data_IF_954865931380
#
_entry.id   IF_954865931380
#
_cell.length_a   1.000
_cell.length_b   1.000
_cell.length_c   1.000
_cell.angle_alpha   90.00
_cell.angle_beta   90.00
_cell.angle_gamma   90.00
#
_symmetry.space_group_name_H-M   'P 1'
#
loop_
_entity.id
_entity.type
_entity.pdbx_description
1 polymer ?
#
# COMPACT_ATOMS: atom_id res chain seq x y z
N UNK A 1 -35.72 9.51 3.67
CA UNK A 1 -34.97 10.63 3.97
C UNK A 1 -34.53 10.94 5.38
N UNK A 2 -35.71 11.02 6.27
CA UNK A 2 -35.14 10.86 7.91
C UNK A 2 -34.13 10.19 8.53
N UNK A 3 -34.59 8.68 8.08
CA UNK A 3 -33.62 8.19 8.58
C UNK A 3 -32.28 7.81 7.97
N UNK A 4 -31.68 8.65 6.73
CA UNK A 4 -30.54 8.53 6.08
C UNK A 4 -29.84 9.87 7.25
N UNK A 5 -30.47 10.72 7.13
CA UNK A 5 -30.31 12.36 7.72
C UNK A 5 -29.93 11.88 9.82
N UNK A 6 -30.63 11.04 10.24
CA UNK A 6 -30.18 10.62 11.30
C UNK A 6 -28.97 10.07 11.54
N UNK A 7 -28.61 9.18 10.21
CA UNK A 7 -27.38 8.54 10.71
C UNK A 7 -26.18 9.13 9.65
N UNK A 8 -26.51 10.60 9.51
CA UNK A 8 -25.25 11.25 8.60
C UNK A 8 -24.56 12.20 9.60
N UNK A 9 -23.79 12.96 8.71
CA UNK A 9 -23.02 14.22 9.56
C UNK A 9 -23.58 15.25 10.09
N UNK A 10 -22.79 15.71 11.30
CA UNK A 10 -23.75 16.67 12.20
C UNK A 10 -24.11 18.10 11.21
N UNK A 11 -22.55 17.94 10.13
CA UNK A 11 -22.93 19.29 9.32
C UNK A 11 -24.16 18.74 8.59
N UNK A 12 -24.27 17.50 7.68
CA UNK A 12 -25.80 17.25 6.57
C UNK A 12 -26.91 17.81 7.57
N UNK A 13 -26.81 17.24 8.71
CA UNK A 13 -27.92 17.15 10.08
C UNK A 13 -28.40 18.76 9.96
N UNK A 14 -27.39 19.37 10.65
CA UNK A 14 -27.10 21.08 10.84
C UNK A 14 -27.91 21.52 9.80
N UNK A 15 -27.59 21.34 7.84
CA UNK A 15 -28.02 21.74 6.56
C UNK A 15 -29.13 21.56 6.30
N UNK A 16 -29.73 20.08 6.96
CA UNK A 16 -30.96 19.40 6.50
C UNK A 16 -32.26 19.85 7.66
N UNK A 17 -32.15 20.47 8.90
CA UNK A 17 -32.67 20.98 9.74
C UNK A 17 -32.78 22.89 9.35
N UNK A 18 -32.30 23.47 9.21
CA UNK A 18 -32.25 24.59 8.58
C UNK A 18 -33.27 25.12 6.95
N UNK A 19 -32.89 24.06 6.18
CA UNK A 19 -33.43 23.86 5.02
C UNK A 19 -35.24 23.32 5.43
N UNK A 20 -34.73 22.42 6.34
CA UNK A 20 -36.61 22.29 7.00
C UNK A 20 -37.30 23.70 7.40
N UNK A 21 -36.74 24.32 8.47
CA UNK A 21 -37.11 25.62 9.10
C UNK A 21 -37.48 26.53 7.71
N UNK A 22 -36.84 26.12 6.52
CA UNK A 22 -37.32 27.49 5.93
C UNK A 22 -38.13 26.87 4.73
N UNK A 23 -38.85 25.74 4.57
CA UNK A 23 -39.32 24.64 3.97
C UNK A 23 -39.07 24.87 2.91
N UNK A 24 -37.48 24.47 2.60
CA UNK A 24 -36.63 24.24 1.14
C UNK A 24 -36.28 22.77 1.53
N UNK A 25 -37.12 21.57 1.62
CA UNK A 25 -36.56 20.58 1.83
C UNK A 25 -36.61 19.57 0.37
N UNK A 26 -36.43 18.95 0.06
CA UNK A 26 -36.63 18.27 -1.13
C UNK A 26 -37.64 17.28 -0.67
N UNK A 27 -38.68 17.49 -1.95
CA UNK A 27 -40.37 17.14 -1.77
C UNK A 27 -40.13 15.56 -2.44
N UNK A 28 -39.34 14.76 -3.29
CA UNK A 28 -39.12 13.94 -3.67
C UNK A 28 -37.81 13.17 -3.60
N UNK A 29 -37.70 11.86 -4.00
CA UNK A 29 -36.62 11.33 -3.43
C UNK A 29 -35.66 11.31 -4.16
N UNK A 30 -36.12 11.76 -5.35
CA UNK A 30 -34.75 11.84 -6.57
C UNK A 30 -34.24 13.51 -5.81
N UNK A 31 -35.25 14.35 -5.80
CA UNK A 31 -34.81 15.41 -5.70
C UNK A 31 -33.96 15.34 -4.14
N UNK A 32 -34.30 14.66 -3.51
CA UNK A 32 -33.39 14.64 -2.08
C UNK A 32 -31.83 13.98 -2.62
N UNK A 33 -31.87 12.88 -3.28
CA UNK A 33 -30.65 12.62 -4.22
C UNK A 33 -29.76 13.45 -4.38
N UNK A 34 -30.43 14.44 -5.47
CA UNK A 34 -29.73 15.46 -6.09
C UNK A 34 -28.88 16.10 -4.73
N UNK A 35 -30.09 16.62 -4.16
CA UNK A 35 -29.14 17.99 -2.81
C UNK A 35 -28.57 16.88 -1.85
N UNK A 36 -28.25 15.43 -1.70
CA UNK A 36 -27.42 14.90 -1.34
C UNK A 36 -26.20 14.76 -1.94
N UNK A 37 -26.10 14.83 -3.26
CA UNK A 37 -25.23 15.12 -4.01
C UNK A 37 -24.74 16.36 -3.97
N UNK A 38 -25.17 17.24 -3.80
CA UNK A 38 -24.67 18.55 -4.02
C UNK A 38 -23.97 18.37 -2.80
N UNK A 39 -25.12 18.56 -1.53
CA UNK A 39 -23.97 18.72 -0.40
C UNK A 39 -22.95 17.98 -0.07
N UNK A 40 -22.83 16.93 -0.52
CA UNK A 40 -21.31 16.04 -1.10
C UNK A 40 -20.52 16.74 -1.93
N UNK A 41 -20.84 17.71 -2.49
CA UNK A 41 -20.07 18.01 -3.62
C UNK A 41 -19.28 19.71 -3.83
N UNK A 42 -20.05 19.87 -2.60
CA UNK A 42 -18.95 20.97 -1.56
C UNK A 42 -17.89 20.18 -0.68
N UNK A 43 -17.82 18.88 -0.63
CA UNK A 43 -17.07 18.19 -0.03
C UNK A 43 -15.99 17.85 -0.36
N UNK A 44 -14.61 18.13 -0.57
CA UNK A 44 -13.21 17.75 -0.28
C UNK A 44 -13.47 16.32 -1.10
N UNK A 45 -12.50 15.91 -1.94
CA UNK A 45 -12.31 14.55 -2.17
C UNK A 45 -12.49 13.54 -0.94
N UNK A 46 -11.66 14.19 -0.38
CA UNK A 46 -11.36 13.18 1.23
C UNK A 46 -12.26 13.02 2.00
N UNK A 47 -13.64 13.67 1.88
CA UNK A 47 -14.89 13.16 2.44
C UNK A 47 -15.76 11.87 2.15
N UNK A 48 -14.82 11.77 1.05
CA UNK A 48 -15.50 10.37 0.15
C UNK A 48 -14.99 8.98 1.16
N UNK A 49 -15.99 7.89 1.92
CA UNK A 49 -15.18 7.34 2.19
C UNK A 49 -15.67 5.71 1.84
N UNK A 50 -15.13 4.62 2.34
CA UNK A 50 -15.35 3.63 1.47
C UNK A 50 -16.34 2.90 2.78
N UNK A 51 -17.49 2.68 2.56
CA UNK A 51 -18.35 1.75 3.61
C UNK A 51 -17.89 0.54 4.24
N UNK A 52 -18.03 0.19 5.67
CA UNK A 52 -17.68 -0.67 5.95
C UNK A 52 -17.45 -2.48 5.72
N UNK A 53 -18.50 -2.78 5.00
CA UNK A 53 -18.85 -3.87 4.33
C UNK A 53 -18.83 -4.12 2.54
N UNK A 54 -18.32 -3.12 2.70
CA UNK A 54 -18.07 -2.96 0.56
C UNK A 54 -16.92 -3.21 0.42
N UNK A 55 -17.06 -4.05 -0.58
CA UNK A 55 -15.37 -4.61 -1.74
C UNK A 55 -14.93 -3.24 -2.02
N UNK A 56 -13.81 -3.62 -1.62
CA UNK A 56 -12.60 -2.59 -2.55
C UNK A 56 -12.95 -2.36 -3.58
N UNK A 57 -12.99 -3.24 -4.72
CA UNK A 57 -13.42 -2.49 -5.98
C UNK A 57 -14.45 -1.83 -6.43
N UNK A 58 -15.70 -2.26 -5.43
CA UNK A 58 -16.41 -1.25 -5.16
C UNK A 58 -16.55 0.03 -4.83
N UNK A 59 -15.88 0.53 -3.89
CA UNK A 59 -15.15 1.36 -3.75
C UNK A 59 -14.64 2.46 -4.45
N UNK A 60 -13.78 1.47 -5.03
CA UNK A 60 -12.82 2.63 -5.95
C UNK A 60 -13.92 2.43 -7.28
N UNK A 61 -14.72 1.68 -7.82
CA UNK A 61 -15.86 2.22 -9.03
C UNK A 61 -16.36 3.53 -8.51
N UNK A 62 -17.25 3.54 -7.23
CA UNK A 62 -18.25 4.71 -6.66
C UNK A 62 -17.05 6.04 -6.83
N UNK A 63 -15.96 5.84 -6.32
CA UNK A 63 -15.24 7.06 -6.07
C UNK A 63 -14.52 7.97 -7.45
N UNK A 64 -14.33 6.80 -8.53
CA UNK A 64 -14.26 6.92 -9.59
C UNK A 64 -15.31 7.87 -10.61
N UNK A 65 -16.42 7.03 -10.45
CA UNK A 65 -17.85 7.76 -10.77
C UNK A 65 -18.26 8.69 -10.25
N UNK A 66 -17.97 9.17 -9.32
CA UNK A 66 -18.24 10.30 -8.29
C UNK A 66 -17.27 11.66 -9.02
N UNK A 67 -16.12 10.73 -8.83
CA UNK A 67 -14.75 12.05 -8.86
C UNK A 67 -14.92 12.75 -10.68
N UNK A 68 -14.95 11.59 -11.42
CA UNK A 68 -15.22 11.60 -12.92
C UNK A 68 -16.59 12.52 -13.18
N UNK A 69 -17.68 12.70 -12.97
CA UNK A 69 -18.76 13.69 -12.51
C UNK A 69 -18.47 15.18 -12.05
N UNK A 70 -17.66 15.22 -11.45
CA UNK A 70 -16.90 16.44 -10.82
C UNK A 70 -15.68 16.86 -11.74
N UNK A 71 -15.30 16.34 -12.21
CA UNK A 71 -13.71 16.46 -13.05
C UNK A 71 -12.50 16.55 -12.21
N UNK A 72 -12.76 16.02 -11.09
CA UNK A 72 -10.74 15.74 -10.84
C UNK A 72 -10.42 14.85 -11.63
N UNK A 73 -9.12 15.08 -11.17
CA UNK A 73 -8.33 14.73 -12.40
C UNK A 73 -7.46 13.30 -11.09
N UNK A 74 -7.37 12.50 -12.60
CA UNK A 74 -6.96 10.74 -12.02
C UNK A 74 -6.01 10.89 -10.54
N UNK A 75 -5.36 12.00 -10.77
CA UNK A 75 -3.94 12.28 -9.79
C UNK A 75 -4.78 12.33 -8.31
N UNK A 76 -5.36 13.05 -8.58
CA UNK A 76 -5.76 13.51 -7.15
C UNK A 76 -6.83 12.57 -6.33
N UNK A 77 -7.33 12.03 -7.35
CA UNK A 77 -7.82 10.29 -6.97
C UNK A 77 -7.08 9.25 -6.81
N UNK A 78 -5.80 9.45 -6.92
CA UNK A 78 -4.77 8.59 -6.59
C UNK A 78 -4.18 9.13 -4.98
N UNK A 79 -4.20 10.42 -5.25
CA UNK A 79 -4.01 11.04 -3.94
C UNK A 79 -4.44 10.89 -2.94
N UNK A 80 -6.05 11.10 -3.06
CA UNK A 80 -6.72 10.58 -2.17
C UNK A 80 -6.54 8.90 -1.97
N UNK A 81 -6.37 8.20 -2.48
CA UNK A 81 -6.72 6.81 -2.74
C UNK A 81 -5.49 6.64 -1.90
N UNK A 82 -4.59 6.79 -1.83
CA UNK A 82 -3.20 6.65 -1.18
C UNK A 82 -3.34 7.34 0.41
N UNK A 83 -3.79 8.61 0.59
CA UNK A 83 -4.22 8.80 1.85
C UNK A 83 -5.21 7.82 3.08
N UNK A 84 -6.33 7.17 1.91
CA UNK A 84 -7.02 6.41 2.91
C UNK A 84 -5.95 5.21 3.58
N UNK A 85 -6.73 4.21 4.65
CA UNK A 85 -6.29 3.28 4.94
C UNK A 85 -6.61 2.32 3.78
N UNK A 86 -5.83 2.06 3.37
CA UNK A 86 -5.29 0.40 2.49
C UNK A 86 -4.72 -0.57 2.79
N UNK A 87 -5.17 -1.55 2.82
CA UNK A 87 -4.72 -3.38 3.23
C UNK A 87 -3.14 -3.22 2.31
N UNK A 88 -2.03 -3.76 3.26
CA UNK A 88 -1.26 -4.13 2.74
C UNK A 88 -1.07 -4.74 1.14
N UNK A 89 -1.70 -5.74 1.08
CA UNK A 89 -1.77 -6.11 -0.28
C UNK A 89 -2.02 -5.01 -1.14
N UNK A 90 -2.71 -4.05 -1.28
CA UNK A 90 -3.58 -3.48 -2.08
C UNK A 90 -2.57 -1.99 -1.95
N UNK A 91 -1.89 -1.73 -1.04
CA UNK A 91 -0.56 -0.70 -1.01
C UNK A 91 0.00 -0.68 -2.32
N UNK A 92 0.92 -2.47 -2.39
CA UNK A 92 1.59 -2.32 -3.78
C UNK A 92 0.97 -1.78 -4.73
N UNK A 93 -0.19 -1.86 -5.29
CA UNK A 93 -1.11 -1.86 -6.37
C UNK A 93 -0.87 -0.39 -6.44
N UNK A 94 -1.16 0.60 -6.25
CA UNK A 94 -1.42 2.18 -5.57
C UNK A 94 -0.28 2.54 -5.63
N UNK A 95 0.84 2.33 -5.18
CA UNK A 95 2.23 3.10 -4.79
C UNK A 95 3.17 2.42 -5.95
N UNK A 96 2.43 1.77 -7.17
CA UNK A 96 3.52 1.55 -8.17
C UNK A 96 2.98 2.28 -9.45
N UNK A 97 4.25 2.59 -10.35
CA UNK A 97 4.05 4.21 -10.74
C UNK A 97 3.18 4.41 -12.37
N UNK A 98 2.95 3.79 -12.25
CA UNK A 98 2.52 3.57 -13.79
C UNK A 98 1.19 2.22 -14.54
N UNK A 99 -0.15 2.59 -13.38
CA UNK A 99 -1.30 2.64 -13.94
C UNK A 99 -2.58 3.49 -13.97
N UNK A 100 -3.14 3.63 -14.42
CA UNK A 100 -4.42 3.88 -14.92
C UNK A 100 -5.17 3.55 -13.56
N UNK A 101 -6.56 4.27 -13.52
CA UNK A 101 -7.74 3.91 -12.67
C UNK A 101 -8.34 2.92 -13.34
N UNK A 102 -8.87 2.62 -13.88
CA UNK A 102 -9.26 1.21 -14.68
C UNK A 102 -8.64 0.06 -14.29
N UNK A 103 -7.26 0.08 -14.66
CA UNK A 103 -6.37 -1.06 -14.97
C UNK A 103 -6.33 -1.25 -13.01
N UNK A 104 -5.98 -0.16 -11.94
CA UNK A 104 -5.91 -0.15 -10.60
C UNK A 104 -7.37 -1.27 -9.98
N UNK A 105 -8.15 -0.36 -9.86
CA UNK A 105 -9.41 -0.97 -10.20
C UNK A 105 -10.00 -2.85 -11.11
N UNK A 106 -9.22 -3.09 -11.89
CA UNK A 106 -9.38 -4.69 -12.14
C UNK A 106 -8.32 -5.24 -11.55
N UNK A 107 -7.17 -4.86 -11.00
CA UNK A 107 -6.47 -5.05 -10.43
C UNK A 107 -6.96 -5.73 -8.85
N UNK A 108 -7.91 -4.61 -8.47
CA UNK A 108 -8.05 -4.78 -6.99
C UNK A 108 -9.50 -5.80 -6.84
N UNK A 109 -10.01 -6.09 -8.36
CA UNK A 109 -11.11 -6.92 -8.66
C UNK A 109 -10.69 -8.33 -8.87
N UNK A 110 -9.42 -8.66 -9.49
CA UNK A 110 -8.50 -9.77 -9.76
C UNK A 110 -8.42 -10.42 -8.01
N UNK A 111 -7.49 -9.45 -7.42
CA UNK A 111 -7.33 -9.83 -6.03
C UNK A 111 -8.24 -10.30 -5.06
N UNK A 112 -9.44 -9.52 -5.25
CA UNK A 112 -10.74 -10.11 -4.68
C UNK A 112 -11.12 -11.39 -4.79
N UNK A 113 -11.43 -11.87 -6.60
CA UNK A 113 -11.44 -12.97 -7.00
C UNK A 113 -10.58 -14.33 -6.72
N UNK A 114 -9.64 -13.99 -6.51
CA UNK A 114 -8.61 -14.91 -5.83
C UNK A 114 -8.17 -15.12 -4.82
N UNK A 115 -8.60 -14.18 -3.82
CA UNK A 115 -8.81 -14.11 -2.38
C UNK A 115 -9.79 -15.18 -2.22
N UNK A 116 -10.88 -15.31 -2.58
CA UNK A 116 -11.77 -15.77 -2.45
C UNK A 116 -11.95 -17.37 -2.91
N UNK A 117 -11.34 -17.74 -3.65
CA UNK A 117 -11.00 -19.25 -4.07
C UNK A 117 -9.90 -19.75 -2.88
N UNK A 118 -8.64 -18.87 -2.39
CA UNK A 118 -8.29 -19.45 -1.47
C UNK A 118 -8.65 -19.49 -0.07
N UNK A 119 -10.23 -19.31 -0.01
CA UNK A 119 -10.86 -19.07 1.55
C UNK A 119 -11.62 -20.72 1.84
N UNK A 120 -11.92 -21.38 -0.18
CA UNK A 120 -12.55 -22.42 -0.12
C UNK A 120 -11.68 -23.45 -0.28
N UNK A 121 -10.11 -23.69 -0.56
CA UNK A 121 -9.27 -24.39 -0.25
C UNK A 121 -8.44 -24.30 1.27
N UNK A 122 -9.44 -23.36 1.81
CA UNK A 122 -8.88 -23.48 3.55
C UNK A 122 -9.88 -24.06 4.12
N UNK A 123 -10.32 -25.51 3.76
CA UNK A 123 -11.24 -26.03 5.10
C UNK A 123 -9.71 -26.76 6.34
N UNK A 124 -8.49 -26.26 6.00
CA UNK A 124 -7.41 -27.16 6.36
C UNK A 124 -6.90 -25.72 8.10
N UNK A 125 -7.35 -24.51 8.13
CA UNK A 125 -7.21 -23.94 9.39
C UNK A 125 -8.03 -22.74 10.00
N UNK A 126 -9.11 -23.50 10.57
CA UNK A 126 -10.11 -22.90 11.53
C UNK A 126 -9.39 -22.13 12.26
N UNK A 127 -8.90 -20.59 12.15
CA UNK A 127 -9.19 -19.76 13.29
C UNK A 127 -10.55 -19.29 13.78
N UNK A 128 -10.72 -19.43 14.98
CA UNK A 128 -12.16 -19.47 15.81
C UNK A 128 -12.38 -17.81 15.49
N UNK A 129 -13.64 -18.16 15.34
CA UNK A 129 -14.79 -17.08 15.38
C UNK A 129 -15.14 -17.47 17.06
N UNK A 130 -14.70 -16.16 17.40
CA UNK A 130 -15.94 -15.76 18.95
C UNK A 130 -16.77 -14.92 19.00
N UNK A 131 -18.05 -15.47 18.46
CA UNK A 131 -19.49 -14.30 18.76
C UNK A 131 -19.15 -13.84 19.74
N UNK A 132 -19.55 -12.98 20.44
CA UNK A 132 -20.15 -12.03 21.61
C UNK A 132 -20.35 -11.21 21.72
N UNK A 133 -21.82 -11.19 21.90
CA UNK A 133 -22.66 -9.38 21.82
C UNK A 133 -21.99 -8.69 23.25
N UNK A 134 -22.09 -7.37 22.81
CA UNK A 134 -22.48 -6.36 23.71
C UNK A 134 -22.13 -4.74 23.35
N UNK A 135 -22.50 -3.77 23.40
CA UNK A 135 -22.28 -2.38 22.78
C UNK A 135 -21.89 -2.01 24.02
N UNK A 136 -20.73 -1.94 24.57
CA UNK A 136 -20.26 -0.92 25.24
C UNK A 136 -18.67 0.10 24.41
N UNK A 137 -18.97 1.29 23.96
CA UNK A 137 -17.58 2.05 23.62
C UNK A 137 -16.14 1.82 24.89
N UNK A 138 -15.77 0.54 24.48
CA UNK A 138 -14.62 0.01 25.41
C UNK A 138 -13.53 1.51 24.80
N UNK A 139 -13.31 2.60 25.56
CA UNK A 139 -12.28 3.70 25.47
C UNK A 139 -11.31 3.14 25.49
N UNK A 140 -10.12 2.87 24.47
CA UNK A 140 -9.18 1.99 24.36
C UNK A 140 -7.68 2.71 25.24
N UNK A 141 -7.22 2.05 26.41
CA UNK A 141 -6.96 2.72 26.81
C UNK A 141 -5.45 1.74 26.75
N UNK A 142 -4.39 2.86 26.59
CA UNK A 142 -3.08 2.04 26.59
C UNK A 142 -2.68 1.25 27.39
N UNK A 143 -2.28 0.50 27.26
CA UNK A 143 -1.47 -1.24 28.96
C UNK A 143 0.07 -0.45 29.09
N UNK A 144 0.70 -0.10 28.91
CA UNK A 144 1.93 0.68 28.72
C UNK A 144 1.89 2.17 29.32
N UNK A 145 1.58 3.14 28.85
CA UNK A 145 1.40 4.43 29.82
C UNK A 145 -0.27 5.04 29.52
N UNK A 146 -0.83 3.94 30.18
CA UNK A 146 -2.27 4.14 30.49
C UNK A 146 -3.16 5.89 30.13
N UNK A 147 -2.88 5.98 29.06
CA UNK A 147 -3.68 6.87 28.62
C UNK A 147 -4.51 6.18 26.90
N UNK A 148 -5.73 7.16 27.23
CA UNK A 148 -6.88 6.68 26.33
C UNK A 148 -6.70 7.36 24.96
N UNK A 149 -7.06 6.28 23.91
CA UNK A 149 -7.11 6.71 22.26
C UNK A 149 -5.97 6.18 22.15
N UNK A 150 -5.54 5.16 22.35
CA UNK A 150 -4.28 4.18 21.04
C UNK A 150 -4.19 3.12 21.91
N UNK A 151 -3.73 2.21 21.59
CA UNK A 151 -3.38 0.60 22.16
C UNK A 151 -1.80 0.89 22.53
N UNK A 152 -0.75 -0.02 22.99
CA UNK A 152 0.08 -0.30 22.97
C UNK A 152 1.10 0.03 22.10
N UNK A 153 0.93 -0.81 20.63
CA UNK A 153 1.70 -0.66 19.02
C UNK A 153 1.40 0.74 18.88
N UNK A 154 0.13 1.51 19.04
CA UNK A 154 0.53 3.11 18.63
C UNK A 154 0.66 3.70 19.63
N UNK A 155 1.58 3.17 20.69
CA UNK A 155 2.02 4.39 21.69
C UNK A 155 3.40 5.16 21.50
N UNK A 156 3.16 6.51 21.38
CA UNK A 156 4.35 7.23 20.89
C UNK A 156 5.12 7.30 21.68
N UNK A 157 5.49 6.35 22.72
CA UNK A 157 7.03 5.58 23.81
C UNK A 157 7.61 4.46 22.89
N UNK A 158 6.59 3.86 22.18
CA UNK A 158 7.13 2.80 21.32
C UNK A 158 7.82 3.32 20.04
N UNK A 159 8.02 4.34 19.87
CA UNK A 159 8.29 5.23 18.21
C UNK A 159 9.34 5.67 18.61
N UNK A 160 10.53 5.59 19.84
CA UNK A 160 11.75 5.37 20.13
C UNK A 160 12.60 4.78 20.33
N UNK A 161 12.03 4.06 21.74
CA UNK A 161 12.74 2.94 22.02
C UNK A 161 12.76 1.42 21.49
N UNK A 162 11.44 0.72 20.50
CA UNK A 162 11.49 0.03 19.42
C UNK A 162 11.65 0.01 17.90
N UNK A 163 12.53 1.10 17.95
CA UNK A 163 13.57 0.43 17.00
C UNK A 163 14.99 0.51 16.77
N UNK A 164 14.66 -0.64 15.89
CA UNK A 164 16.14 -1.25 15.87
C UNK A 164 16.73 -0.34 14.90
N UNK A 165 17.74 -0.01 15.22
CA UNK A 165 18.85 0.74 14.13
C UNK A 165 19.42 -0.26 13.09
N UNK A 166 19.00 0.02 12.11
CA UNK A 166 19.79 -1.16 10.46
C UNK A 166 21.26 -1.19 10.89
N UNK A 167 22.19 -0.24 10.98
CA UNK A 167 23.53 -0.03 11.05
C UNK A 167 24.05 -0.75 12.25
N UNK A 168 23.38 -1.40 13.19
CA UNK A 168 24.09 -1.83 14.57
C UNK A 168 23.24 -3.04 15.17
N UNK A 169 21.84 -3.07 14.99
CA UNK A 169 20.60 -4.30 14.90
C UNK A 169 20.53 -3.46 16.48
N UNK A 170 21.08 -2.74 17.46
CA UNK A 170 19.93 -1.84 18.79
C UNK A 170 19.02 -1.46 18.90
N UNK A 171 18.22 -1.42 19.75
CA UNK A 171 17.17 -0.41 19.51
C UNK A 171 17.20 0.80 20.20
N UNK A 172 16.25 2.08 19.98
CA UNK A 172 16.24 2.78 20.61
C UNK A 172 16.38 3.89 19.67
N UNK A 173 16.80 3.70 18.51
CA UNK A 173 17.99 4.89 17.90
C UNK A 173 17.85 4.64 16.40
N UNK A 174 17.43 6.01 15.43
CA UNK A 174 17.20 5.76 14.06
C UNK A 174 18.44 5.61 13.59
N UNK A 175 18.77 4.62 12.29
CA UNK A 175 20.08 4.39 12.07
C UNK A 175 20.74 5.86 11.02
N UNK A 176 20.22 6.98 11.41
CA UNK A 176 20.54 8.05 10.72
C UNK A 176 21.37 8.96 12.38
N UNK A 177 21.07 8.44 13.43
CA UNK A 177 21.62 8.89 14.43
C UNK A 177 22.52 8.13 15.28
N UNK A 178 23.07 6.80 14.24
CA UNK A 178 24.24 5.71 14.84
C UNK A 178 25.13 6.10 14.95
N UNK A 179 26.06 6.49 15.89
CA UNK A 179 27.24 6.88 16.13
C UNK A 179 28.19 5.17 16.11
N UNK A 180 27.54 3.87 15.53
CA UNK A 180 28.58 3.03 15.34
C UNK A 180 28.73 2.68 14.07
N UNK A 181 30.05 2.31 13.92
CA UNK A 181 30.87 2.07 11.99
C UNK A 181 30.02 0.79 11.44
N UNK A 182 29.76 0.65 10.17
CA UNK A 182 29.17 -0.22 9.46
C UNK A 182 28.98 -1.40 9.44
N UNK A 183 28.29 -2.33 10.40
CA UNK A 183 28.26 -3.84 10.16
C UNK A 183 27.12 -4.53 8.97
N UNK A 184 27.39 -4.52 7.85
CA UNK A 184 26.38 -4.64 6.89
C UNK A 184 26.62 -6.15 7.12
N UNK A 185 25.52 -6.66 7.38
CA UNK A 185 24.70 -8.26 7.72
C UNK A 185 23.24 -8.74 7.86
N UNK A 186 22.96 -8.67 6.59
CA UNK A 186 21.51 -8.80 6.28
C UNK A 186 21.22 -10.59 6.41
N UNK A 187 20.61 -10.74 7.06
CA UNK A 187 20.25 -12.37 7.27
C UNK A 187 19.08 -11.95 6.53
N UNK A 188 18.66 -13.05 5.72
CA UNK A 188 17.46 -13.20 4.94
C UNK A 188 17.30 -14.31 5.25
N UNK A 189 15.48 -14.99 5.67
CA UNK A 189 15.16 -16.40 5.82
C UNK A 189 15.57 -16.70 4.29
N UNK A 190 15.95 -17.44 3.86
CA UNK A 190 15.98 -18.40 2.73
C UNK A 190 14.42 -19.24 2.38
N UNK A 191 13.50 -19.34 3.30
CA UNK A 191 12.50 -20.34 2.83
C UNK A 191 11.94 -20.83 1.87
N UNK A 192 12.12 -19.72 0.73
CA UNK A 192 11.73 -20.19 -0.78
C UNK A 192 12.78 -20.74 -1.60
N UNK A 193 12.96 -21.88 -2.55
CA UNK A 193 14.05 -22.53 -3.13
C UNK A 193 14.19 -21.17 -4.07
N UNK A 194 15.78 -20.42 -3.87
CA UNK A 194 16.28 -19.50 -4.98
C UNK A 194 16.88 -20.53 -6.06
N UNK A 195 15.80 -20.58 -7.48
CA UNK A 195 17.06 -21.08 -8.61
C UNK A 195 18.31 -20.26 -8.68
N UNK A 196 19.11 -21.34 -7.90
CA UNK A 196 21.12 -21.30 -7.80
C UNK A 196 21.58 -21.89 -8.82
N UNK A 197 22.08 -21.36 -10.11
CA UNK A 197 23.03 -22.36 -10.95
C UNK A 197 24.16 -22.10 -10.96
N UNK A 198 25.10 -22.89 -11.47
CA UNK A 198 26.77 -22.78 -11.36
C UNK A 198 26.60 -22.01 -12.86
N UNK A 199 27.52 -21.24 -12.87
CA UNK A 199 27.54 -20.68 -14.23
C UNK A 199 29.29 -20.63 -14.61
N UNK A 200 29.46 -20.65 -15.85
CA UNK A 200 31.03 -20.54 -15.75
C UNK A 200 31.51 -18.72 -16.58
N UNK A 201 32.34 -17.90 -15.60
CA UNK A 201 33.10 -16.80 -16.25
C UNK A 201 34.64 -17.16 -16.43
N UNK A 202 34.62 -16.94 -17.29
CA UNK A 202 36.65 -17.33 -17.57
C UNK A 202 37.07 -18.33 -17.27
N UNK A 203 36.24 -19.44 -16.94
CA UNK A 203 36.53 -21.39 -17.22
C UNK A 203 36.68 -21.03 -15.72
N UNK A 204 36.29 -19.88 -14.73
CA UNK A 204 35.95 -20.52 -13.13
C UNK A 204 33.75 -19.99 -12.45
N UNK A 205 34.20 -21.25 -11.89
CA UNK A 205 32.51 -21.40 -11.39
C UNK A 205 32.13 -20.52 -10.50
N UNK A 206 30.93 -19.83 -10.63
CA UNK A 206 30.24 -18.84 -9.96
C UNK A 206 29.00 -19.51 -9.89
N UNK A 207 28.17 -18.89 -8.40
CA UNK A 207 26.94 -19.28 -8.14
C UNK A 207 26.03 -18.26 -8.27
N UNK A 208 25.16 -17.65 -9.27
CA UNK A 208 24.42 -17.43 -9.98
C UNK A 208 22.73 -17.41 -9.57
N UNK A 209 22.06 -16.45 -9.07
CA UNK A 209 20.90 -16.60 -8.97
C UNK A 209 20.02 -15.61 -9.98
N UNK A 210 19.21 -16.75 -10.87
CA UNK A 210 18.31 -16.65 -11.81
C UNK A 210 16.68 -16.08 -10.96
N UNK A 211 16.27 -15.11 -11.44
CA UNK A 211 15.07 -15.16 -11.66
C UNK A 211 14.07 -15.16 -13.01
N UNK A 212 13.04 -15.48 -13.14
CA UNK A 212 11.77 -15.80 -13.74
C UNK A 212 11.69 -15.08 -14.87
N UNK A 213 11.71 -13.90 -14.21
CA UNK A 213 11.45 -12.47 -14.55
C UNK A 213 12.24 -11.61 -15.43
N UNK A 214 13.89 -11.92 -15.20
CA UNK A 214 14.34 -11.01 -15.72
C UNK A 214 15.80 -11.21 -16.99
N UNK A 215 15.44 -10.25 -17.75
CA UNK A 215 16.29 -10.55 -19.16
C UNK A 215 17.77 -10.56 -18.72
N UNK A 216 18.27 -10.10 -17.53
CA UNK A 216 19.22 -9.71 -17.60
C UNK A 216 20.27 -10.05 -15.94
N UNK A 217 21.26 -10.76 -15.92
CA UNK A 217 22.01 -11.06 -14.56
C UNK A 217 22.76 -9.80 -14.30
N UNK A 218 22.87 -9.27 -12.84
CA UNK A 218 24.12 -8.55 -12.34
C UNK A 218 24.63 -9.12 -11.95
N UNK A 219 26.67 -8.57 -12.02
CA UNK A 219 27.37 -8.97 -11.84
C UNK A 219 28.20 -8.13 -10.41
N UNK A 220 28.57 -8.22 -9.56
CA UNK A 220 28.57 -7.29 -8.27
C UNK A 220 30.02 -6.42 -8.65
N UNK A 221 30.20 -5.17 -8.75
CA UNK A 221 31.72 -5.04 -8.54
C UNK A 221 33.09 -5.36 -7.64
N UNK A 222 32.76 -6.29 -6.61
CA UNK A 222 33.44 -7.07 -6.02
C UNK A 222 34.19 -8.26 -7.35
N UNK A 223 33.15 -9.23 -7.75
CA UNK A 223 33.20 -9.83 -8.88
C UNK A 223 34.21 -9.18 -10.13
N UNK A 224 33.20 -8.15 -10.53
CA UNK A 224 34.39 -7.13 -11.63
C UNK A 224 35.92 -6.97 -11.78
N UNK A 225 36.39 -6.92 -10.62
CA UNK A 225 37.73 -7.03 -9.78
C UNK A 225 38.48 -8.98 -10.46
N UNK A 226 37.67 -9.36 -10.40
CA UNK A 226 38.25 -10.90 -9.95
C UNK A 226 38.41 -11.22 -11.24
N UNK A 227 37.44 -10.57 -12.63
CA UNK A 227 37.06 -11.26 -14.25
C UNK A 227 38.56 -10.59 -15.42
N UNK A 228 38.71 -11.48 -16.27
CA UNK A 228 39.02 -10.83 -17.42
C UNK A 228 38.38 -9.36 -17.78
N UNK A 229 39.00 -8.11 -17.68
CA UNK A 229 38.23 -6.96 -18.43
C UNK A 229 38.05 -6.93 -19.45
N UNK A 230 39.00 -7.82 -20.09
CA UNK A 230 39.04 -7.39 -21.69
C UNK A 230 37.88 -8.03 -22.70
N UNK A 231 37.26 -8.76 -22.05
CA UNK A 231 35.86 -9.57 -22.61
C UNK A 231 34.57 -8.86 -22.16
N UNK A 232 34.95 -7.57 -21.87
CA UNK A 232 33.60 -6.47 -21.42
C UNK A 232 33.29 -6.03 -22.67
N UNK A 233 31.95 -6.32 -23.48
CA UNK A 233 31.90 -5.32 -24.73
C UNK A 233 31.10 -4.26 -24.35
N UNK A 234 32.45 -3.09 -24.05
CA UNK A 234 32.15 -1.94 -24.04
C UNK A 234 31.11 -1.00 -24.80
N UNK A 235 30.98 -1.60 -26.18
CA UNK A 235 29.93 -1.06 -26.77
C UNK A 235 28.53 -1.44 -26.90
N UNK A 236 28.19 -2.47 -25.75
CA UNK A 236 26.52 -2.61 -25.56
C UNK A 236 26.62 -2.50 -24.17
N UNK A 237 26.09 -0.95 -23.85
CA UNK A 237 25.67 -0.51 -23.20
C UNK A 237 24.12 -0.54 -22.61
N UNK A 238 23.63 -0.85 -21.28
CA UNK A 238 22.35 -1.17 -21.18
C UNK A 238 22.05 -0.04 -20.07
N UNK A 239 20.89 0.28 -19.90
CA UNK A 239 20.00 1.38 -19.42
C UNK A 239 18.89 1.03 -18.74
N UNK A 240 19.24 0.87 -17.22
CA UNK A 240 18.35 0.38 -16.23
C UNK A 240 17.22 1.58 -15.07
N UNK A 241 16.55 1.23 -14.76
CA UNK A 241 15.98 2.14 -14.15
C UNK A 241 15.75 1.73 -12.65
N UNK A 242 16.01 1.96 -11.60
CA UNK A 242 15.86 1.88 -10.29
C UNK A 242 14.85 2.37 -9.87
N UNK A 243 14.42 1.50 -9.04
CA UNK A 243 12.59 1.85 -8.55
C UNK A 243 12.70 3.06 -7.92
N UNK A 244 13.45 3.68 -7.38
CA UNK A 244 13.68 5.31 -6.80
C UNK A 244 13.44 6.59 -8.39
N UNK A 245 13.18 5.50 -9.49
CA UNK A 245 13.34 6.57 -10.99
C UNK A 245 14.88 7.00 -11.05
N UNK A 246 16.12 6.26 -10.44
CA UNK A 246 17.21 6.78 -11.03
C UNK A 246 17.86 5.70 -12.37
N UNK A 247 18.00 6.53 -13.04
CA UNK A 247 18.81 5.81 -14.27
C UNK A 247 20.06 5.65 -14.23
N UNK A 248 20.51 4.41 -14.94
CA UNK A 248 21.86 3.53 -13.98
C UNK A 248 22.84 3.06 -15.66
N UNK A 249 23.63 3.13 -16.22
CA UNK A 249 23.93 2.27 -17.42
C UNK A 249 24.63 1.62 -16.62
N UNK A 250 25.13 0.12 -17.52
CA UNK A 250 26.13 -0.59 -17.38
C UNK A 250 27.22 -0.40 -18.15
N UNK A 251 28.54 -1.22 -17.10
CA UNK A 251 29.69 -0.80 -17.63
C UNK A 251 30.15 -1.15 -19.21
N UNK A 252 29.40 -2.25 -19.56
CA UNK A 252 28.92 -3.51 -20.23
C UNK A 252 28.12 -4.53 -20.37
N UNK A 253 28.78 -5.40 -21.31
CA UNK A 253 27.97 -6.55 -21.14
C UNK A 253 28.89 -7.45 -20.85
N UNK A 254 29.07 -8.58 -20.81
CA UNK A 254 29.50 -9.89 -20.91
C UNK A 254 29.06 -10.76 -21.06
N UNK A 255 28.82 -11.73 -22.29
CA UNK A 255 28.38 -12.86 -22.99
C UNK A 255 29.06 -14.20 -22.35
N UNK A 256 28.75 -15.35 -21.83
CA UNK A 256 28.65 -16.06 -21.05
C UNK A 256 28.05 -17.40 -21.36
#
# INVERSE_FOLDING_TARGET
>A
MNRIVKVSSEEFKTLFYELGMDNRLPNSWDLFKEFLVEFCAEESIYSFKKYKEEKWSWYLTRLKDWAEKRNFSEYEIFKKIRSDYLPKQLQIIFYSKNFTLEEAIQMVKEWEISFKRNENNVEGIKFMEKKGKNNMKKIIKCFECGKEGHTKINCLRNIKENVKCFKCGNVGHYSNNCNAKKANRVKINLSKRLDERIIKIDNRPYKAVFDTGATDNMICSGLLKKIDKTKIDHSKIREFYLINGTRNKTMGVIDI
#
